data_IF_114607826138
#
_entry.id   IF_114607826138
#
_cell.length_a   1.000
_cell.length_b   1.000
_cell.length_c   1.000
_cell.angle_alpha   90.00
_cell.angle_beta   90.00
_cell.angle_gamma   90.00
#
_symmetry.space_group_name_H-M   'P 1'
#
loop_
_entity.id
_entity.type
_entity.pdbx_description
1 polymer ?
#
# COMPACT_ATOMS: atom_id res chain seq x y z
N UNK A 1 -54.49 40.73 -14.12
CA UNK A 1 -53.14 41.56 -13.81
C UNK A 1 -51.69 40.97 -14.53
N UNK A 2 -51.34 41.10 -15.42
CA UNK A 2 -50.11 40.75 -15.78
C UNK A 2 -48.67 40.54 -14.85
N UNK A 3 -48.33 39.35 -14.26
CA UNK A 3 -47.73 39.20 -13.90
C UNK A 3 -45.71 39.59 -14.98
N UNK A 4 -45.34 40.27 -14.54
CA UNK A 4 -44.01 41.11 -15.27
C UNK A 4 -42.81 39.56 -14.90
N UNK A 5 -42.23 39.00 -15.34
CA UNK A 5 -41.55 38.23 -15.08
C UNK A 5 -40.03 38.75 -14.35
N UNK A 6 -39.49 38.69 -13.70
CA UNK A 6 -37.96 39.13 -13.17
C UNK A 6 -37.18 39.39 -13.85
N UNK A 7 -36.58 40.01 -14.32
CA UNK A 7 -35.32 40.19 -15.34
C UNK A 7 -34.06 39.93 -14.75
N UNK A 8 -33.58 38.84 -15.51
CA UNK A 8 -32.87 37.72 -14.86
C UNK A 8 -32.82 36.01 -15.10
N UNK A 9 -33.80 35.69 -15.54
CA UNK A 9 -34.35 34.49 -15.41
C UNK A 9 -33.28 33.83 -16.88
N UNK A 10 -32.92 34.14 -17.63
CA UNK A 10 -31.81 33.47 -18.96
C UNK A 10 -30.88 33.23 -18.35
N UNK A 11 -30.82 31.98 -17.98
CA UNK A 11 -29.28 31.08 -17.47
C UNK A 11 -29.00 30.76 -18.41
N UNK A 12 -28.13 31.64 -19.48
CA UNK A 12 -27.72 30.40 -21.06
C UNK A 12 -27.16 29.49 -21.16
N UNK A 13 -26.75 28.53 -21.79
CA UNK A 13 -26.03 27.39 -21.59
C UNK A 13 -24.86 27.30 -21.09
N UNK A 14 -24.17 26.11 -19.94
CA UNK A 14 -22.91 26.75 -19.60
C UNK A 14 -22.07 26.11 -20.72
N UNK A 15 -20.58 26.23 -20.57
CA UNK A 15 -19.73 25.46 -21.62
C UNK A 15 -19.64 24.16 -21.32
N UNK A 16 -20.54 23.72 -20.20
CA UNK A 16 -20.59 22.03 -20.03
C UNK A 16 -21.63 21.85 -21.22
N UNK A 17 -22.82 23.13 -20.80
CA UNK A 17 -24.11 22.32 -21.64
C UNK A 17 -24.10 22.01 -23.56
N UNK A 18 -23.61 23.04 -23.77
CA UNK A 18 -22.34 23.45 -24.80
C UNK A 18 -22.02 22.05 -25.30
N UNK A 19 -20.76 22.03 -25.15
CA UNK A 19 -20.22 20.54 -25.60
C UNK A 19 -20.78 19.50 -25.37
N UNK A 20 -22.21 19.25 -23.90
CA UNK A 20 -23.00 18.41 -23.73
C UNK A 20 -23.71 18.27 -25.11
N UNK A 21 -24.56 19.24 -25.72
CA UNK A 21 -25.02 19.24 -26.82
C UNK A 21 -24.40 19.18 -27.96
N UNK A 22 -23.47 19.22 -28.49
CA UNK A 22 -22.31 18.93 -29.71
C UNK A 22 -22.13 17.45 -29.52
N UNK A 23 -21.67 17.00 -28.34
CA UNK A 23 -21.49 15.40 -28.42
C UNK A 23 -22.61 14.28 -28.73
N UNK A 24 -23.82 14.85 -27.96
CA UNK A 24 -24.92 13.92 -28.38
C UNK A 24 -25.64 14.37 -29.77
N UNK A 25 -25.45 15.20 -30.08
CA UNK A 25 -25.26 15.61 -31.76
C UNK A 25 -24.58 14.40 -33.05
N UNK A 26 -23.32 14.92 -32.37
CA UNK A 26 -22.40 13.62 -32.87
C UNK A 26 -22.80 12.18 -32.59
N UNK A 27 -23.30 11.65 -31.57
CA UNK A 27 -23.58 10.76 -30.95
C UNK A 27 -24.65 10.14 -31.71
N UNK A 28 -25.83 10.63 -32.30
CA UNK A 28 -26.59 10.83 -33.22
C UNK A 28 -26.51 10.39 -34.76
N UNK A 29 -25.36 10.75 -35.00
CA UNK A 29 -25.14 10.88 -36.46
C UNK A 29 -23.90 9.41 -36.41
N UNK A 30 -23.37 9.18 -35.26
CA UNK A 30 -22.43 8.45 -34.94
C UNK A 30 -23.43 6.88 -35.00
N UNK A 31 -24.47 6.93 -34.38
CA UNK A 31 -25.56 5.82 -34.79
C UNK A 31 -25.56 5.77 -35.94
N UNK A 32 -26.14 6.49 -36.29
CA UNK A 32 -26.58 6.47 -38.16
C UNK A 32 -25.24 5.83 -39.18
N UNK A 33 -23.99 5.93 -39.28
CA UNK A 33 -23.23 5.54 -39.69
C UNK A 33 -22.52 4.22 -39.17
N UNK A 34 -22.46 4.05 -37.88
CA UNK A 34 -21.08 3.01 -37.22
C UNK A 34 -22.40 1.85 -36.91
N UNK A 35 -23.23 1.39 -36.91
CA UNK A 35 -24.49 0.19 -37.41
C UNK A 35 -23.85 -1.21 -37.37
N UNK A 36 -22.75 -1.35 -37.43
CA UNK A 36 -22.33 -2.79 -37.85
C UNK A 36 -22.37 -3.21 -39.44
N UNK A 37 -22.73 -2.57 -40.36
CA UNK A 37 -22.90 -2.73 -41.66
C UNK A 37 -21.17 -2.62 -42.02
N UNK A 38 -21.28 -3.94 -43.19
CA UNK A 38 -19.40 -3.66 -44.00
C UNK A 38 -19.57 -2.17 -44.49
N UNK A 39 -18.71 -1.57 -44.55
CA UNK A 39 -18.33 -0.35 -45.36
C UNK A 39 -18.27 -1.00 -46.43
N UNK A 40 -18.93 -0.59 -47.49
CA UNK A 40 -19.11 -0.78 -49.02
C UNK A 40 -19.17 -0.22 -49.90
N UNK A 41 -18.25 1.49 -49.56
CA UNK A 41 -18.60 2.73 -50.75
C UNK A 41 -17.30 2.94 -50.08
N UNK A 42 -16.24 4.25 -50.91
CA UNK A 42 -15.26 5.08 -50.62
C UNK A 42 -15.93 6.60 -50.17
N UNK A 43 -17.16 6.57 -50.33
CA UNK A 43 -18.26 7.56 -49.76
C UNK A 43 -18.44 7.51 -48.40
N UNK A 44 -18.96 6.15 -48.37
CA UNK A 44 -19.07 5.69 -46.69
C UNK A 44 -17.88 5.86 -45.84
N UNK A 45 -16.74 5.35 -46.23
CA UNK A 45 -15.10 5.35 -45.65
C UNK A 45 -14.90 6.56 -45.01
N UNK A 46 -14.92 7.57 -46.08
CA UNK A 46 -15.05 9.25 -46.13
C UNK A 46 -15.80 10.11 -45.01
N UNK A 47 -17.07 9.42 -45.00
CA UNK A 47 -17.76 9.89 -44.00
C UNK A 47 -17.65 9.69 -42.69
N UNK A 48 -17.34 8.60 -42.74
CA UNK A 48 -16.70 7.96 -41.34
C UNK A 48 -15.86 8.79 -40.96
N UNK A 49 -14.64 8.78 -41.57
CA UNK A 49 -13.49 9.57 -41.61
C UNK A 49 -13.68 11.11 -40.83
N UNK A 50 -14.61 11.78 -41.74
CA UNK A 50 -15.05 13.21 -41.35
C UNK A 50 -15.59 12.80 -39.74
N UNK A 51 -16.78 12.49 -39.46
CA UNK A 51 -17.30 11.72 -38.13
C UNK A 51 -16.21 11.39 -37.08
N UNK A 52 -15.21 10.66 -37.58
CA UNK A 52 -14.16 10.77 -36.31
C UNK A 52 -13.31 11.82 -35.80
N UNK A 53 -13.14 12.95 -37.35
CA UNK A 53 -12.37 14.21 -37.25
C UNK A 53 -13.60 15.00 -36.17
N UNK A 54 -14.61 14.90 -36.34
CA UNK A 54 -15.48 15.97 -35.62
C UNK A 54 -15.54 15.26 -33.73
N UNK A 55 -15.63 14.17 -33.86
CA UNK A 55 -15.43 13.65 -32.60
C UNK A 55 -14.09 13.80 -31.71
N UNK A 56 -13.03 13.78 -32.44
CA UNK A 56 -11.78 14.69 -32.30
C UNK A 56 -11.86 15.74 -31.46
N UNK A 57 -12.30 16.72 -32.27
CA UNK A 57 -12.77 17.86 -32.10
C UNK A 57 -13.50 18.33 -31.41
N UNK A 58 -14.81 17.79 -31.32
CA UNK A 58 -15.86 18.14 -29.72
C UNK A 58 -14.80 17.31 -28.73
N UNK A 59 -14.17 16.72 -28.81
CA UNK A 59 -13.36 16.11 -27.13
C UNK A 59 -12.41 16.84 -26.85
N UNK A 60 -11.87 17.59 -27.84
CA UNK A 60 -10.34 18.77 -27.57
C UNK A 60 -11.63 19.78 -26.97
N UNK A 61 -12.44 19.92 -27.71
CA UNK A 61 -12.92 21.50 -27.10
C UNK A 61 -13.92 21.17 -25.61
N UNK A 62 -14.35 19.97 -25.05
CA UNK A 62 -15.25 19.92 -24.22
C UNK A 62 -13.93 19.67 -23.09
N UNK A 63 -12.52 19.30 -23.49
CA UNK A 63 -11.61 19.06 -22.11
C UNK A 63 -11.18 20.61 -21.94
N UNK A 64 -10.79 20.90 -22.99
CA UNK A 64 -10.65 22.78 -23.25
C UNK A 64 -11.65 23.40 -22.05
N UNK A 65 -13.02 23.39 -21.87
CA UNK A 65 -13.79 24.03 -21.41
C UNK A 65 -13.62 23.40 -19.98
N UNK A 66 -13.62 22.05 -19.58
CA UNK A 66 -13.70 21.19 -18.28
C UNK A 66 -11.76 22.22 -17.55
N UNK A 67 -10.90 22.37 -18.55
CA UNK A 67 -9.69 22.57 -18.07
C UNK A 67 -10.01 24.52 -17.43
N UNK A 68 -10.67 25.06 -18.48
CA UNK A 68 -10.68 26.33 -18.25
C UNK A 68 -11.38 26.27 -16.65
N UNK A 69 -13.19 25.57 -16.49
CA UNK A 69 -13.65 25.55 -15.25
C UNK A 69 -12.88 25.39 -14.44
N UNK A 70 -12.12 23.75 -14.38
CA UNK A 70 -11.18 23.27 -13.18
C UNK A 70 -10.05 24.36 -12.86
N UNK A 71 -9.82 25.23 -13.27
CA UNK A 71 -8.11 26.21 -13.62
C UNK A 71 -8.22 27.02 -12.02
N UNK A 72 -9.39 27.24 -11.49
CA UNK A 72 -9.00 28.47 -10.61
C UNK A 72 -9.36 27.37 -9.13
N UNK A 73 -9.43 26.34 -9.69
CA UNK A 73 -9.79 25.30 -8.20
C UNK A 73 -8.55 24.88 -8.13
N UNK A 74 -7.97 24.45 -9.04
CA UNK A 74 -7.07 23.92 -9.33
C UNK A 74 -5.68 24.39 -8.84
N UNK A 75 -5.56 26.21 -8.93
CA UNK A 75 -4.73 26.81 -8.49
C UNK A 75 -4.85 27.26 -6.93
N UNK A 76 -6.12 27.64 -7.06
CA UNK A 76 -6.56 27.71 -5.45
C UNK A 76 -5.97 26.51 -4.75
N UNK A 77 -5.80 25.34 -4.84
CA UNK A 77 -5.92 24.27 -4.14
C UNK A 77 -4.31 24.33 -3.86
N UNK A 78 -3.73 24.21 -5.24
CA UNK A 78 -1.92 24.42 -5.22
C UNK A 78 -1.52 25.48 -4.52
N UNK A 79 -2.11 26.72 -4.29
CA UNK A 79 -1.89 27.39 -3.60
C UNK A 79 -2.24 27.56 -1.97
N UNK A 80 -3.18 27.03 -1.39
CA UNK A 80 -3.55 26.38 -0.02
C UNK A 80 -1.93 24.94 0.19
N UNK A 81 -1.77 24.06 -0.81
CA UNK A 81 -1.05 23.03 -0.31
C UNK A 81 0.07 23.98 -0.46
N UNK A 82 0.82 24.81 -0.91
CA UNK A 82 2.14 25.39 -1.02
C UNK A 82 2.56 26.14 0.78
N UNK A 83 1.16 27.36 0.93
CA UNK A 83 1.24 27.33 2.21
C UNK A 83 1.00 26.53 3.31
N UNK A 84 0.85 25.51 3.29
CA UNK A 84 0.23 24.31 4.44
C UNK A 84 1.99 23.27 3.99
N UNK A 85 2.59 23.43 2.71
CA UNK A 85 3.56 22.25 3.04
C UNK A 85 4.67 22.49 4.11
N UNK A 86 5.11 24.20 3.91
CA UNK A 86 6.39 24.03 4.96
C UNK A 86 6.20 24.09 6.51
N UNK A 87 4.55 23.75 6.77
CA UNK A 87 4.76 23.81 8.20
C UNK A 87 4.27 22.22 8.47
N UNK A 88 3.63 21.54 7.48
CA UNK A 88 3.21 20.17 7.61
C UNK A 88 4.96 19.65 7.66
N UNK A 89 5.86 19.93 7.00
CA UNK A 89 7.42 19.43 6.77
C UNK A 89 7.82 19.96 8.19
N UNK A 90 7.57 21.03 9.00
CA UNK A 90 8.13 21.28 10.19
C UNK A 90 7.85 20.39 10.96
N UNK A 91 6.63 20.08 11.12
CA UNK A 91 6.01 19.14 12.01
C UNK A 91 6.72 17.56 11.81
N UNK A 92 6.48 17.21 10.64
CA UNK A 92 7.32 15.90 10.49
C UNK A 92 8.79 15.89 10.46
N UNK A 93 9.51 17.21 10.73
CA UNK A 93 10.58 17.14 11.13
C UNK A 93 10.48 16.95 12.68
N UNK A 94 10.18 17.73 13.23
CA UNK A 94 9.91 17.90 15.06
C UNK A 94 9.63 16.59 15.30
N UNK A 95 8.52 16.05 14.58
CA UNK A 95 8.35 13.96 15.41
C UNK A 95 9.63 13.40 14.63
N UNK A 96 10.25 13.63 13.75
CA UNK A 96 11.77 12.76 13.18
C UNK A 96 12.54 13.00 14.35
N UNK A 97 12.71 14.14 14.86
CA UNK A 97 13.67 14.55 15.99
C UNK A 97 13.79 13.98 17.32
N UNK A 98 11.66 14.35 17.34
CA UNK A 98 11.58 13.48 18.87
C UNK A 98 11.53 12.14 18.61
N UNK A 99 11.47 11.42 17.61
CA UNK A 99 11.73 9.76 17.41
C UNK A 99 12.56 9.47 17.41
N UNK A 100 13.83 10.23 16.85
CA UNK A 100 15.51 9.92 17.12
C UNK A 100 16.25 10.10 18.16
N UNK A 101 15.40 11.41 18.93
CA UNK A 101 15.84 11.65 20.76
C UNK A 101 15.63 10.86 21.56
N UNK A 102 14.67 9.79 21.25
CA UNK A 102 14.14 8.86 22.45
C UNK A 102 14.75 7.25 21.66
N UNK A 103 14.69 7.14 20.64
CA UNK A 103 15.41 6.23 19.98
C UNK A 103 16.94 5.35 21.25
N UNK A 104 17.99 5.84 21.70
CA UNK A 104 18.46 5.45 22.38
C UNK A 104 18.24 5.20 23.57
N UNK A 105 16.84 5.90 24.17
CA UNK A 105 16.55 5.51 25.55
C UNK A 105 15.69 4.03 25.49
N UNK A 106 14.68 4.13 24.36
CA UNK A 106 13.76 3.03 24.18
C UNK A 106 14.74 1.67 23.56
N UNK A 107 15.87 1.93 23.08
CA UNK A 107 16.66 0.69 23.00
C UNK A 107 17.07 0.17 24.54
N UNK A 108 17.84 1.37 25.05
CA UNK A 108 18.40 0.98 26.81
C UNK A 108 17.19 -0.10 27.08
N UNK A 109 16.08 0.20 27.05
CA UNK A 109 14.35 -0.30 28.27
C UNK A 109 14.47 -1.23 27.68
N UNK A 110 14.45 -1.72 25.80
CA UNK A 110 14.70 -3.34 25.45
C UNK A 110 15.69 -3.75 26.34
N UNK A 111 17.27 -3.35 26.08
CA UNK A 111 17.96 -4.08 26.60
C UNK A 111 18.50 -4.75 28.00
N UNK A 112 17.49 -3.74 29.12
CA UNK A 112 17.39 -3.98 30.39
C UNK A 112 16.35 -4.94 30.16
N UNK A 113 14.92 -5.18 29.56
CA UNK A 113 14.04 -6.07 29.21
C UNK A 113 14.69 -7.06 29.00
N UNK A 114 15.30 -7.39 28.27
CA UNK A 114 15.99 -8.67 27.82
C UNK A 114 16.93 -9.50 29.07
N UNK A 115 17.86 -8.65 29.35
CA UNK A 115 17.97 -9.08 30.68
C UNK A 115 17.36 -9.48 32.06
N UNK A 116 16.11 -9.27 32.01
CA UNK A 116 15.79 -9.03 33.28
C UNK A 116 14.53 -10.65 32.82
N UNK A 117 14.13 -10.85 31.50
CA UNK A 117 13.37 -11.95 30.91
C UNK A 117 14.19 -12.77 31.09
N UNK A 118 15.89 -12.38 30.63
CA UNK A 118 16.57 -14.06 30.64
C UNK A 118 17.21 -14.58 32.17
N UNK A 119 17.35 -13.33 32.82
CA UNK A 119 17.50 -13.88 34.44
C UNK A 119 16.07 -14.59 34.90
N UNK A 120 14.80 -13.93 34.59
CA UNK A 120 13.39 -14.55 34.65
C UNK A 120 12.90 -16.19 34.40
N UNK A 121 13.66 -16.07 33.30
CA UNK A 121 13.93 -17.61 32.51
C UNK A 121 14.78 -18.34 32.71
N UNK A 122 15.76 -18.04 33.17
CA UNK A 122 17.19 -19.22 34.07
C UNK A 122 16.62 -18.94 35.40
N UNK A 123 15.84 -18.37 36.34
CA UNK A 123 15.28 -18.65 37.50
C UNK A 123 14.58 -19.65 37.41
N UNK A 124 13.65 -19.82 36.71
CA UNK A 124 12.49 -20.26 36.43
C UNK A 124 12.83 -22.18 35.72
N UNK A 125 13.91 -22.06 34.92
CA UNK A 125 14.24 -23.00 34.64
C UNK A 125 15.51 -24.11 35.59
N UNK A 126 16.11 -22.99 37.04
CA UNK A 126 16.76 -23.97 37.27
C UNK A 126 15.97 -24.73 38.93
N UNK A 127 14.39 -23.11 39.03
CA UNK A 127 13.28 -24.03 40.05
C UNK A 127 12.68 -25.00 39.42
N UNK A 128 12.31 -24.97 38.12
CA UNK A 128 11.83 -26.33 37.41
C UNK A 128 12.94 -27.55 37.34
N UNK A 129 13.78 -27.20 37.81
CA UNK A 129 14.92 -28.47 37.59
C UNK A 129 14.72 -28.97 39.10
N UNK A 130 14.72 -28.38 40.09
CA UNK A 130 14.40 -28.39 41.57
C UNK A 130 13.63 -29.40 42.10
N UNK A 131 11.99 -28.71 41.03
CA UNK A 131 11.27 -29.05 41.25
C UNK A 131 10.95 -30.70 41.09
N UNK A 132 11.76 -30.80 39.43
CA UNK A 132 12.08 -32.02 39.02
C UNK A 132 12.22 -33.11 40.42
N UNK A 133 14.02 -32.76 40.31
CA UNK A 133 14.48 -33.22 41.34
C UNK A 133 14.09 -33.81 42.60
N UNK A 134 13.57 -32.99 43.38
CA UNK A 134 12.55 -33.17 44.56
C UNK A 134 11.38 -34.15 44.59
N UNK A 135 10.95 -33.86 43.13
CA UNK A 135 9.72 -34.82 42.81
C UNK A 135 10.09 -36.41 42.73
N UNK A 136 11.06 -36.42 42.09
CA UNK A 136 11.70 -37.97 41.67
C UNK A 136 12.28 -39.00 43.09
N UNK A 137 12.86 -37.88 44.20
CA UNK A 137 13.51 -37.66 45.33
C UNK A 137 12.49 -38.35 46.58
N UNK A 138 11.23 -37.64 46.19
CA UNK A 138 10.06 -38.16 47.24
C UNK A 138 9.31 -39.53 47.14
N UNK A 139 9.78 -40.22 48.28
CA UNK A 139 9.03 -41.39 48.47
C UNK A 139 7.34 -41.12 48.65
N UNK A 140 6.80 -42.36 47.87
CA UNK A 140 5.73 -42.38 48.92
C UNK A 140 4.75 -42.42 49.93
N UNK A 141 6.12 -42.72 50.90
CA UNK A 141 5.40 -43.15 52.34
C UNK A 141 6.65 -41.97 53.58
N UNK A 142 6.74 -41.14 52.46
CA UNK A 142 7.69 -40.27 53.66
C UNK A 142 6.85 -38.67 53.18
N UNK A 143 6.05 -37.77 54.38
CA UNK A 143 5.57 -36.96 54.67
C UNK A 143 6.68 -35.70 54.23
N UNK A 144 7.32 -35.61 54.73
CA UNK A 144 8.37 -34.55 54.66
C UNK A 144 8.84 -34.63 53.57
N UNK A 145 9.13 -35.40 52.86
CA UNK A 145 9.72 -35.16 51.15
C UNK A 145 8.46 -35.15 50.34
N UNK A 146 7.21 -35.40 50.69
CA UNK A 146 6.24 -34.75 49.73
C UNK A 146 5.75 -33.48 50.10
N UNK A 147 5.96 -33.07 50.97
CA UNK A 147 5.69 -31.32 51.18
C UNK A 147 6.31 -30.62 50.99
N UNK A 148 8.13 -30.73 50.55
CA UNK A 148 9.42 -30.36 50.26
C UNK A 148 9.28 -30.38 48.70
N UNK A 149 8.91 -31.56 47.78
CA UNK A 149 8.54 -31.17 46.89
C UNK A 149 7.06 -30.81 46.03
N UNK A 150 6.34 -31.17 47.04
CA UNK A 150 5.14 -29.94 46.51
C UNK A 150 5.38 -27.99 46.98
N UNK A 151 6.06 -27.52 48.00
CA UNK A 151 7.16 -26.41 47.91
C UNK A 151 7.70 -26.24 46.60
N UNK A 152 9.00 -27.26 46.60
CA UNK A 152 9.76 -27.05 45.08
C UNK A 152 8.85 -26.35 43.95
N UNK A 153 7.61 -27.66 43.61
CA UNK A 153 6.74 -27.51 42.62
C UNK A 153 5.72 -25.91 42.54
N UNK A 154 5.53 -25.60 43.77
CA UNK A 154 4.98 -24.00 43.89
C UNK A 154 6.33 -22.87 43.24
N UNK A 155 7.05 -23.03 44.08
CA UNK A 155 8.11 -22.37 43.64
C UNK A 155 8.70 -22.29 42.00
N UNK A 156 8.36 -23.47 41.44
CA UNK A 156 8.62 -23.48 40.29
C UNK A 156 7.49 -22.94 39.52
N UNK A 157 6.39 -22.90 39.77
CA UNK A 157 5.43 -22.29 39.37
C UNK A 157 5.43 -21.06 39.19
N UNK A 158 5.81 -20.32 40.44
CA UNK A 158 5.94 -18.63 40.53
C UNK A 158 6.98 -18.16 40.04
N UNK A 159 8.14 -19.12 40.08
CA UNK A 159 8.69 -18.44 39.59
C UNK A 159 8.75 -18.30 37.57
N UNK A 160 7.85 -19.56 36.85
CA UNK A 160 7.37 -19.49 35.45
C UNK A 160 6.20 -18.68 35.23
N UNK A 161 5.50 -18.37 36.24
CA UNK A 161 4.52 -17.03 36.18
C UNK A 161 5.39 -15.62 36.17
N UNK A 162 6.53 -15.43 36.75
CA UNK A 162 7.33 -14.23 36.57
C UNK A 162 7.92 -13.97 35.68
N UNK A 163 8.51 -14.89 34.80
CA UNK A 163 8.97 -15.65 33.39
C UNK A 163 8.33 -15.11 32.58
N UNK A 164 7.05 -16.08 32.22
CA UNK A 164 5.74 -15.30 31.04
C UNK A 164 5.36 -13.77 31.39
N UNK A 165 5.30 -13.17 32.82
CA UNK A 165 5.15 -11.44 32.76
C UNK A 165 6.62 -10.79 32.44
N UNK A 166 8.07 -11.45 32.63
CA UNK A 166 8.91 -10.32 32.07
C UNK A 166 8.78 -10.74 30.23
N UNK A 167 8.17 -11.63 30.21
CA UNK A 167 8.28 -11.65 28.55
C UNK A 167 7.24 -10.76 27.56
N UNK A 168 5.79 -10.60 28.40
CA UNK A 168 5.04 -9.64 28.19
C UNK A 168 5.02 -8.80 28.21
N UNK A 169 6.05 -8.03 28.96
CA UNK A 169 6.40 -6.26 28.80
C UNK A 169 7.13 -6.10 27.55
N UNK A 170 6.85 -4.82 27.51
CA UNK A 170 6.96 -3.88 26.24
C UNK A 170 7.90 -2.76 26.60
N UNK A 171 9.20 -2.58 25.71
CA UNK A 171 10.12 -1.23 26.40
C UNK A 171 9.17 -0.08 25.38
N UNK A 172 8.49 1.01 26.43
CA UNK A 172 7.24 2.18 26.13
C UNK A 172 8.03 3.44 26.59
N UNK A 173 7.78 4.25 26.11
CA UNK A 173 8.00 5.48 26.05
C UNK A 173 6.43 6.24 26.47
N UNK A 174 6.07 6.64 27.91
CA UNK A 174 4.62 6.85 27.88
C UNK A 174 4.56 8.63 28.33
N UNK A 175 4.05 9.30 27.63
CA UNK A 175 3.69 10.64 27.78
C UNK A 175 2.45 11.65 26.93
N UNK A 176 1.88 10.88 26.09
CA UNK A 176 1.00 11.08 25.31
C UNK A 176 -0.17 10.31 24.77
N UNK A 177 -1.38 10.66 24.47
CA UNK A 177 -2.48 9.72 23.75
C UNK A 177 -1.94 8.59 23.49
N UNK A 178 -0.52 7.98 22.80
CA UNK A 178 -0.28 7.04 22.29
C UNK A 178 1.04 6.71 22.78
N UNK A 179 1.81 5.85 23.23
CA UNK A 179 3.09 5.30 24.21
C UNK A 179 4.13 5.02 22.81
N UNK A 180 5.20 5.56 22.73
CA UNK A 180 6.13 5.17 21.70
C UNK A 180 6.94 3.94 21.78
N UNK A 181 6.85 3.31 21.54
CA UNK A 181 7.67 1.67 20.87
C UNK A 181 8.42 1.48 19.76
N UNK A 182 9.16 0.57 20.03
CA UNK A 182 9.94 -0.13 18.84
C UNK A 182 9.43 -0.78 18.04
N UNK A 183 9.67 -0.71 16.78
CA UNK A 183 8.96 -1.70 15.63
C UNK A 183 10.73 -2.33 15.15
N UNK A 184 10.18 -3.54 15.00
CA UNK A 184 10.95 -4.41 14.19
C UNK A 184 10.41 -4.61 13.09
N UNK A 185 11.81 -4.41 12.38
CA UNK A 185 11.71 -4.28 10.77
C UNK A 185 12.38 -4.99 9.81
N UNK A 186 12.19 -5.49 8.98
CA UNK A 186 13.25 -6.85 8.41
C UNK A 186 12.94 -6.08 6.66
N UNK A 187 14.62 -5.99 6.69
CA UNK A 187 15.05 -5.32 5.24
C UNK A 187 15.85 -6.91 4.39
N UNK A 188 15.19 -7.27 3.69
CA UNK A 188 15.92 -8.17 2.96
C UNK A 188 17.16 -7.88 1.85
N UNK A 189 18.30 -8.19 1.83
CA UNK A 189 19.58 -8.11 1.35
C UNK A 189 19.44 -9.33 0.14
N UNK A 190 19.91 -9.26 -0.88
CA UNK A 190 20.19 -10.26 -2.15
C UNK A 190 21.55 -10.53 -2.33
N UNK A 191 22.00 -11.27 -1.59
CA UNK A 191 23.42 -11.34 -1.81
C UNK A 191 24.00 -12.60 -2.43
N UNK A 192 23.10 -13.42 -3.25
CA UNK A 192 23.04 -14.06 -4.74
C UNK A 192 22.19 -13.93 -5.05
N UNK A 193 21.72 -13.33 -6.59
CA UNK A 193 20.77 -12.95 -7.46
C UNK A 193 20.66 -13.93 -8.22
N UNK A 194 21.57 -15.15 -8.27
CA UNK A 194 21.27 -16.46 -9.27
C UNK A 194 20.27 -17.43 -8.34
N UNK A 195 20.82 -17.85 -7.42
CA UNK A 195 20.38 -18.29 -6.15
C UNK A 195 18.96 -18.07 -5.77
N UNK A 196 18.93 -16.57 -5.32
CA UNK A 196 17.08 -15.86 -5.52
C UNK A 196 16.50 -16.52 -6.55
N UNK A 197 17.34 -15.53 -7.62
CA UNK A 197 16.23 -16.28 -9.20
C UNK A 197 15.85 -17.96 -9.28
N UNK A 198 16.73 -18.81 -8.70
CA UNK A 198 16.23 -20.18 -8.94
C UNK A 198 15.51 -20.46 -8.41
N UNK A 199 15.14 -20.19 -6.89
CA UNK A 199 14.25 -19.82 -6.00
C UNK A 199 12.62 -19.65 -6.09
N UNK A 200 13.17 -18.02 -7.23
CA UNK A 200 11.50 -17.38 -7.34
C UNK A 200 11.31 -17.99 -8.62
N UNK A 201 11.59 -18.95 -9.55
CA UNK A 201 11.24 -19.70 -10.43
C UNK A 201 10.52 -20.70 -10.05
N UNK A 202 11.21 -21.32 -8.63
CA UNK A 202 10.42 -22.67 -7.79
C UNK A 202 9.27 -22.26 -7.48
N UNK A 203 9.36 -21.40 -6.16
CA UNK A 203 8.35 -20.86 -5.44
C UNK A 203 6.99 -19.38 -5.59
N UNK A 204 8.59 -18.48 -6.60
CA UNK A 204 7.38 -17.03 -6.72
C UNK A 204 7.44 -17.07 -8.63
N UNK A 205 6.79 -18.17 -9.28
CA UNK A 205 6.99 -18.37 -10.47
C UNK A 205 6.19 -16.94 -11.51
N UNK A 206 5.21 -17.00 -10.93
CA UNK A 206 4.11 -15.88 -11.84
C UNK A 206 4.71 -14.14 -11.69
N UNK A 207 4.98 -13.88 -10.59
CA UNK A 207 5.75 -12.48 -10.38
C UNK A 207 6.57 -12.36 -11.28
N UNK A 208 7.85 -13.37 -11.12
CA UNK A 208 8.85 -13.34 -12.06
C UNK A 208 9.06 -13.29 -13.89
N UNK A 209 7.58 -14.02 -13.79
CA UNK A 209 7.03 -14.25 -15.27
C UNK A 209 6.50 -12.45 -15.80
N UNK A 210 5.67 -12.39 -14.70
CA UNK A 210 5.37 -10.42 -15.31
C UNK A 210 6.65 -9.86 -15.60
N UNK A 211 7.63 -10.02 -14.56
CA UNK A 211 8.63 -9.13 -15.41
C UNK A 211 9.20 -9.62 -16.56
N UNK A 212 9.78 -10.71 -16.76
CA UNK A 212 10.25 -10.89 -17.82
C UNK A 212 8.96 -10.53 -18.99
N UNK A 213 7.65 -10.88 -18.81
CA UNK A 213 7.44 -10.23 -20.13
C UNK A 213 7.43 -8.53 -20.44
N UNK A 214 7.07 -7.81 -18.95
CA UNK A 214 7.38 -6.65 -18.83
C UNK A 214 9.13 -6.41 -20.04
N UNK A 215 9.94 -6.68 -19.80
CA UNK A 215 11.23 -7.10 -20.22
C UNK A 215 10.83 -6.64 -21.54
N UNK A 216 10.33 -8.27 -22.01
CA UNK A 216 10.16 -8.66 -23.66
C UNK A 216 9.29 -7.69 -24.30
N UNK A 217 8.30 -7.20 -23.78
CA UNK A 217 7.67 -5.65 -24.46
C UNK A 217 8.48 -4.86 -24.59
N UNK A 218 8.99 -4.41 -23.38
CA UNK A 218 10.06 -3.25 -23.39
C UNK A 218 11.18 -2.93 -24.75
N UNK A 219 11.73 -4.45 -25.06
CA UNK A 219 12.47 -4.83 -25.73
C UNK A 219 11.90 -4.41 -27.25
N UNK A 220 10.60 -5.36 -27.70
CA UNK A 220 10.22 -5.07 -29.06
C UNK A 220 9.71 -3.58 -29.06
N UNK A 221 9.67 -2.61 -28.00
CA UNK A 221 9.17 -1.86 -28.17
C UNK A 221 10.77 -0.08 -28.67
N UNK A 222 11.69 -1.02 -28.57
CA UNK A 222 12.96 -0.94 -29.11
C UNK A 222 13.16 -1.24 -29.92
N UNK A 223 12.86 -2.07 -30.86
CA UNK A 223 12.65 -2.49 -32.09
C UNK A 223 13.75 -3.56 -32.30
N UNK A 224 13.68 -4.11 -30.92
CA UNK A 224 14.84 -5.65 -30.74
C UNK A 224 13.77 -6.23 -31.27
N UNK A 225 13.89 -7.53 -32.35
CA UNK A 225 13.49 -8.81 -32.67
C UNK A 225 14.05 -9.42 -32.28
N UNK A 226 14.98 -10.13 -31.94
CA UNK A 226 15.76 -11.40 -32.17
C UNK A 226 16.13 -11.39 -30.43
N UNK A 227 14.78 -12.11 -29.68
CA UNK A 227 15.03 -13.11 -28.59
C UNK A 227 14.69 -14.49 -28.31
N UNK A 228 15.35 -14.75 -27.52
CA UNK A 228 15.83 -16.22 -27.17
C UNK A 228 14.58 -16.73 -26.87
N UNK A 229 13.45 -17.69 -26.85
CA UNK A 229 12.44 -18.17 -26.23
C UNK A 229 11.28 -17.41 -26.09
N UNK A 230 11.30 -15.85 -27.22
CA UNK A 230 10.30 -15.34 -27.65
C UNK A 230 9.65 -14.84 -28.78
N UNK A 231 8.57 -15.17 -28.84
CA UNK A 231 7.63 -15.01 -30.14
C UNK A 231 6.64 -14.23 -30.40
N UNK A 232 7.29 -13.26 -31.40
CA UNK A 232 6.85 -11.80 -31.95
C UNK A 232 5.65 -11.97 -33.00
N UNK A 233 4.06 -11.87 -32.54
CA UNK A 233 3.33 -11.13 -33.80
C UNK A 233 3.44 -10.35 -34.50
N UNK A 234 3.00 -9.60 -35.19
CA UNK A 234 2.61 -8.41 -36.11
C UNK A 234 1.19 -8.42 -36.59
N UNK A 235 0.62 -7.07 -35.79
CA UNK A 235 -0.72 -7.07 -36.38
C UNK A 235 -0.84 -5.24 -37.26
N UNK A 236 -1.64 -5.25 -37.84
CA UNK A 236 -2.07 -3.53 -38.88
C UNK A 236 -3.22 -3.11 -37.94
N UNK A 237 -3.22 -2.28 -37.35
CA UNK A 237 -4.26 -1.92 -36.01
C UNK A 237 -4.65 -0.13 -36.83
N UNK A 238 -5.78 0.21 -37.26
CA UNK A 238 -6.04 1.94 -37.59
C UNK A 238 -5.79 2.40 -36.49
N UNK A 239 -5.36 4.09 -37.02
CA UNK A 239 -4.33 5.02 -36.20
C UNK A 239 -5.67 5.83 -35.30
#
# INVERSE_FOLDING_TARGET
MSTVVPLGHNNPPSPFDDAKASILSLEEEARHWLDGAEVSSQAEADAIAKLLDMARKAKKEADTARKKEAKPFDDGKKEIQTRYKPLLEQCDRIADVCKKANQPWLIKLEELRRREEAAARAKAEEEARKAREALEAARASDLAAREEAERQVQFAKDAERAARQASKQTASAKGGARAMTLRTVYRPEITNATEFARWCWQYEKQPLLDCLDAIAKRRVANKFRDMPGVVIHEDKVPV
#
